data_IF_979531910405
#
_entry.id   IF_979531910405
#
_cell.length_a   1.000
_cell.length_b   1.000
_cell.length_c   1.000
_cell.angle_alpha   90.00
_cell.angle_beta   90.00
_cell.angle_gamma   90.00
#
_symmetry.space_group_name_H-M   'P 1'
#
loop_
_entity.id
_entity.type
_entity.pdbx_description
1 polymer ?
#
# COMPACT_ATOMS: atom_id res chain seq x y z
N UNK A 1 50.01 56.00 -23.54
CA UNK A 1 48.84 56.48 -24.58
C UNK A 1 48.28 55.31 -24.85
N UNK A 2 47.03 54.72 -24.56
CA UNK A 2 45.80 54.00 -25.02
C UNK A 2 45.61 54.22 -26.09
N UNK A 3 45.61 53.77 -27.17
CA UNK A 3 45.07 54.02 -28.46
C UNK A 3 43.56 53.31 -28.10
N UNK A 4 42.35 53.90 -28.08
CA UNK A 4 41.18 53.25 -27.41
C UNK A 4 40.73 53.39 -29.46
N UNK A 5 40.40 51.90 -29.49
CA UNK A 5 39.66 51.50 -30.79
C UNK A 5 38.47 52.06 -31.49
N UNK A 6 38.42 53.12 -32.35
CA UNK A 6 37.06 53.72 -32.52
C UNK A 6 36.21 52.56 -32.92
N UNK A 7 35.13 52.60 -32.60
CA UNK A 7 33.72 51.81 -33.34
C UNK A 7 33.28 52.50 -34.27
N UNK A 8 32.98 52.02 -35.47
CA UNK A 8 32.31 52.80 -36.85
C UNK A 8 30.82 53.19 -36.21
N UNK A 9 30.58 54.08 -37.41
CA UNK A 9 29.45 54.80 -37.32
C UNK A 9 27.83 53.67 -37.02
N UNK A 10 27.41 53.85 -35.75
CA UNK A 10 26.48 52.84 -35.00
C UNK A 10 25.13 53.59 -35.88
N UNK A 11 24.34 52.46 -36.44
CA UNK A 11 23.38 52.33 -37.09
C UNK A 11 22.00 51.91 -36.47
N UNK A 12 20.81 53.02 -36.49
CA UNK A 12 19.57 52.57 -35.57
C UNK A 12 19.16 51.34 -36.67
N UNK A 13 17.88 50.54 -35.31
CA UNK A 13 17.04 50.04 -36.77
C UNK A 13 16.40 50.77 -37.34
N UNK A 14 15.90 50.07 -39.01
CA UNK A 14 15.30 50.91 -39.63
C UNK A 14 13.74 51.19 -38.32
N UNK A 15 13.14 52.27 -38.96
CA UNK A 15 11.67 52.13 -39.17
C UNK A 15 10.77 50.96 -38.81
N UNK A 16 10.09 50.37 -38.12
CA UNK A 16 9.36 48.88 -38.41
C UNK A 16 10.08 48.01 -38.26
N UNK A 17 11.57 47.73 -38.07
CA UNK A 17 12.08 46.56 -37.40
C UNK A 17 12.62 46.63 -36.20
N UNK A 18 12.30 44.93 -35.48
CA UNK A 18 12.48 44.89 -34.20
C UNK A 18 14.10 45.48 -34.15
N UNK A 19 14.56 46.32 -33.00
CA UNK A 19 15.88 46.69 -32.22
C UNK A 19 16.61 45.55 -31.66
N UNK A 20 17.67 44.70 -32.08
CA UNK A 20 18.50 43.75 -31.38
C UNK A 20 17.92 43.63 -30.19
N UNK A 21 17.81 44.65 -29.33
CA UNK A 21 17.59 44.21 -27.71
C UNK A 21 15.96 43.95 -27.68
N UNK A 22 15.26 44.54 -28.58
CA UNK A 22 13.99 44.11 -28.23
C UNK A 22 13.97 42.74 -28.53
N UNK A 23 14.33 41.98 -29.96
CA UNK A 23 14.34 40.93 -30.00
C UNK A 23 15.07 39.50 -29.07
N UNK A 24 16.38 39.75 -28.48
CA UNK A 24 16.65 39.21 -27.28
C UNK A 24 15.60 39.05 -25.67
N UNK A 25 15.27 40.30 -25.95
CA UNK A 25 13.96 40.85 -24.54
C UNK A 25 13.04 39.79 -25.06
N UNK A 26 12.21 39.65 -26.06
CA UNK A 26 11.48 39.05 -26.37
C UNK A 26 11.65 37.40 -26.20
N UNK A 27 12.55 37.18 -26.91
CA UNK A 27 13.48 35.22 -27.00
C UNK A 27 13.10 34.51 -25.68
N UNK A 28 14.41 35.98 -24.62
CA UNK A 28 14.64 35.49 -23.33
C UNK A 28 12.85 35.63 -22.71
N UNK A 29 12.06 36.53 -23.14
CA UNK A 29 10.62 36.38 -22.57
C UNK A 29 9.97 35.12 -22.90
N UNK A 30 9.97 34.98 -24.24
CA UNK A 30 9.15 33.57 -24.50
C UNK A 30 10.05 32.52 -24.01
N UNK A 31 10.96 32.57 -23.90
CA UNK A 31 11.65 31.27 -23.36
C UNK A 31 11.49 30.80 -22.28
N UNK A 32 11.85 31.79 -21.42
CA UNK A 32 11.14 31.81 -19.44
C UNK A 32 10.05 31.22 -19.45
N UNK A 33 9.13 32.04 -19.85
CA UNK A 33 7.50 31.48 -20.15
C UNK A 33 7.08 30.48 -20.64
N UNK A 34 7.56 30.08 -21.44
CA UNK A 34 7.30 28.41 -21.77
C UNK A 34 7.68 27.25 -21.17
N UNK A 35 9.19 27.64 -20.48
CA UNK A 35 9.97 27.11 -19.95
C UNK A 35 9.11 27.17 -18.06
N UNK A 36 8.93 27.78 -17.84
CA UNK A 36 7.71 28.53 -16.68
C UNK A 36 6.35 27.40 -16.78
N UNK A 37 5.69 27.46 -17.82
CA UNK A 37 4.58 27.13 -17.46
C UNK A 37 4.53 25.22 -17.97
N UNK A 38 5.94 24.97 -18.85
CA UNK A 38 6.13 23.58 -18.38
C UNK A 38 6.29 22.71 -16.97
N UNK A 39 7.24 23.66 -16.36
CA UNK A 39 7.28 23.35 -15.16
C UNK A 39 6.33 23.42 -14.37
N UNK A 40 5.38 24.69 -14.18
CA UNK A 40 4.08 24.68 -13.40
C UNK A 40 3.53 23.43 -13.98
N UNK A 41 3.06 23.27 -15.31
CA UNK A 41 2.22 22.25 -15.79
C UNK A 41 2.50 20.42 -14.98
N UNK A 42 3.74 20.49 -15.17
CA UNK A 42 4.21 19.34 -14.89
C UNK A 42 4.49 19.07 -13.13
N UNK A 43 4.41 20.46 -12.40
CA UNK A 43 4.58 20.12 -11.01
C UNK A 43 3.23 19.97 -10.52
N UNK A 44 2.06 20.44 -11.48
CA UNK A 44 0.24 20.52 -11.04
C UNK A 44 0.13 18.97 -11.41
N UNK A 45 0.80 18.57 -12.63
CA UNK A 45 0.20 17.02 -13.32
C UNK A 45 0.99 16.36 -12.00
N UNK A 46 2.05 15.83 -11.53
CA UNK A 46 2.78 15.27 -10.37
C UNK A 46 2.03 15.58 -9.31
N UNK A 47 1.32 16.23 -8.68
CA UNK A 47 0.88 16.72 -7.17
C UNK A 47 -0.94 16.47 -7.57
N UNK A 48 -1.39 16.52 -8.68
CA UNK A 48 -2.50 15.72 -9.09
C UNK A 48 -2.62 14.54 -8.53
N UNK A 49 -3.74 14.02 -7.66
CA UNK A 49 -4.40 13.03 -6.85
C UNK A 49 -4.33 11.93 -8.05
N UNK A 50 -3.02 10.60 -8.10
CA UNK A 50 -4.33 9.45 -8.69
C UNK A 50 -4.77 8.54 -7.51
N UNK A 51 -6.03 8.86 -8.33
CA UNK A 51 -7.35 8.30 -7.01
C UNK A 51 -7.21 5.96 -7.66
N UNK A 52 -6.13 6.03 -9.06
CA UNK A 52 -6.27 4.47 -9.21
C UNK A 52 -5.41 3.88 -9.07
N UNK A 53 -4.31 4.98 -8.05
CA UNK A 53 -2.69 3.88 -8.05
C UNK A 53 -2.28 4.50 -6.71
N UNK A 54 -1.62 3.53 -5.99
CA UNK A 54 -0.95 4.11 -4.74
C UNK A 54 -2.17 4.13 -3.03
N UNK A 55 -1.30 4.83 -2.03
CA UNK A 55 -1.92 5.18 -0.92
C UNK A 55 -2.93 5.93 -0.91
N UNK A 56 -4.66 5.48 -0.82
CA UNK A 56 -5.66 6.22 -0.88
C UNK A 56 -6.38 5.78 -2.06
N UNK A 57 -5.76 4.63 -2.97
CA UNK A 57 -6.79 4.36 -3.96
C UNK A 57 -7.72 2.75 -3.78
N UNK A 58 -8.64 2.86 -4.08
CA UNK A 58 -9.21 1.43 -4.82
C UNK A 58 -7.79 0.49 -5.44
N UNK A 59 -7.37 -0.42 -5.11
CA UNK A 59 -6.75 -1.24 -5.51
C UNK A 59 -7.49 -2.59 -5.59
N UNK A 60 -7.69 -2.97 -7.02
CA UNK A 60 -8.07 -4.34 -7.73
C UNK A 60 -7.04 -5.26 -7.63
N UNK A 61 -6.96 -6.43 -6.95
CA UNK A 61 -5.68 -7.74 -6.20
C UNK A 61 -6.20 -8.89 -7.41
N UNK A 62 -6.93 -8.47 -7.92
CA UNK A 62 -7.22 -9.42 -9.25
C UNK A 62 -8.68 -10.86 -8.26
N UNK A 63 -9.26 -11.82 -9.25
CA UNK A 63 -9.90 -12.71 -9.04
C UNK A 63 -8.83 -13.66 -8.24
N UNK A 64 -9.64 -14.62 -7.55
CA UNK A 64 -9.39 -15.76 -7.11
C UNK A 64 -7.97 -16.52 -7.28
N UNK A 65 -8.51 -16.44 -8.86
CA UNK A 65 -7.62 -17.64 -9.70
C UNK A 65 -6.26 -16.54 -9.82
N UNK A 66 -6.17 -15.57 -9.90
CA UNK A 66 -4.94 -14.61 -10.30
C UNK A 66 -4.14 -14.75 -9.40
N UNK A 67 -4.90 -14.60 -8.16
CA UNK A 67 -4.00 -14.53 -6.47
C UNK A 67 -3.64 -15.98 -6.77
N UNK A 68 -4.28 -16.80 -6.96
CA UNK A 68 -4.22 -18.71 -6.67
C UNK A 68 -2.98 -17.91 -7.67
N UNK A 69 -2.52 -17.96 -8.76
CA UNK A 69 -1.36 -18.10 -9.96
C UNK A 69 -0.04 -17.40 -9.66
N UNK A 70 -0.63 -16.11 -8.92
CA UNK A 70 0.46 -15.26 -8.30
C UNK A 70 0.98 -15.90 -6.97
N UNK A 71 0.44 -16.58 -5.72
CA UNK A 71 0.71 -16.99 -4.38
C UNK A 71 0.29 -18.17 -4.29
N UNK A 72 0.51 -19.49 -4.95
CA UNK A 72 0.25 -20.73 -4.90
C UNK A 72 -0.32 -21.00 -3.38
N UNK A 73 0.39 -20.54 -2.12
CA UNK A 73 -0.20 -21.19 -0.92
C UNK A 73 -1.26 -20.33 -0.25
N UNK A 74 -2.00 -19.17 -1.49
CA UNK A 74 -2.92 -18.57 -0.56
C UNK A 74 -4.09 -19.46 -0.14
N UNK A 75 -4.21 -20.44 -1.26
CA UNK A 75 -5.33 -21.44 -1.40
C UNK A 75 -5.24 -22.08 -0.20
N UNK A 76 -3.84 -22.75 0.76
CA UNK A 76 -3.17 -23.33 1.85
C UNK A 76 -3.15 -22.42 2.86
N UNK A 77 -3.71 -21.06 3.11
CA UNK A 77 -3.68 -20.01 4.37
C UNK A 77 -3.01 -19.51 4.44
N UNK A 78 -1.49 -19.23 3.59
CA UNK A 78 -0.69 -18.33 3.76
C UNK A 78 -1.19 -17.02 3.41
N UNK A 79 -1.28 -15.83 3.89
CA UNK A 79 -1.26 -15.00 3.34
C UNK A 79 -1.08 -14.51 2.25
N UNK A 80 -1.21 -13.54 1.55
CA UNK A 80 -0.76 -13.27 0.70
C UNK A 80 -0.05 -11.64 0.55
N UNK A 81 1.41 -11.71 0.20
CA UNK A 81 2.00 -10.27 1.18
C UNK A 81 1.98 -9.16 -0.50
N UNK A 82 1.37 -8.44 -0.43
CA UNK A 82 1.04 -7.60 -1.75
C UNK A 82 1.72 -6.32 -1.54
N UNK A 83 2.59 -6.53 -1.48
CA UNK A 83 3.77 -5.11 -1.84
C UNK A 83 3.51 -3.62 -2.47
N UNK A 84 2.67 -3.64 -3.48
CA UNK A 84 2.32 -2.29 -3.94
C UNK A 84 1.72 -1.20 -3.06
N UNK A 85 0.77 -2.22 -1.76
CA UNK A 85 -0.34 -1.62 -0.83
C UNK A 85 -0.09 -1.69 0.47
N UNK A 86 1.26 -2.65 0.57
CA UNK A 86 1.76 -3.27 2.05
C UNK A 86 0.57 -3.67 2.74
N UNK A 87 -0.01 -4.83 2.24
CA UNK A 87 -1.12 -5.15 2.92
C UNK A 87 -0.71 -7.17 2.81
N UNK A 88 -1.94 -7.50 3.85
CA UNK A 88 -1.75 -9.10 3.81
C UNK A 88 -2.79 -9.49 3.31
N UNK A 89 -3.24 -10.33 2.17
CA UNK A 89 -4.61 -10.98 2.04
C UNK A 89 -4.99 -11.84 2.30
N UNK A 90 -6.20 -12.00 3.41
CA UNK A 90 -6.16 -13.68 4.09
C UNK A 90 -7.22 -13.83 3.61
N UNK A 91 -6.84 -15.50 2.91
CA UNK A 91 -7.86 -15.98 2.72
C UNK A 91 -8.57 -16.87 4.45
N UNK A 92 -9.49 -16.28 4.15
CA UNK A 92 -9.80 -16.56 6.28
C UNK A 92 -10.37 -18.14 6.29
N UNK A 93 -10.85 -18.63 5.47
CA UNK A 93 -11.16 -19.98 5.27
C UNK A 93 -10.17 -20.91 5.51
N UNK A 94 -8.81 -20.73 4.69
CA UNK A 94 -8.15 -21.36 3.88
C UNK A 94 -6.81 -21.38 5.37
N UNK A 95 -6.55 -19.74 5.74
CA UNK A 95 -6.19 -19.54 6.83
C UNK A 95 -6.50 -20.07 8.48
N UNK A 96 -7.52 -20.31 8.43
CA UNK A 96 -8.33 -20.97 9.45
C UNK A 96 -7.53 -22.17 9.96
N UNK A 97 -7.99 -23.25 8.66
CA UNK A 97 -7.88 -24.35 8.14
C UNK A 97 -6.49 -24.56 8.38
N UNK A 98 -5.53 -23.97 7.97
CA UNK A 98 -4.09 -23.85 8.34
C UNK A 98 -3.42 -23.71 9.70
N UNK A 99 -4.18 -22.70 10.88
CA UNK A 99 -3.76 -22.81 11.70
C UNK A 99 -4.10 -24.31 12.34
N UNK A 100 -5.53 -24.71 12.19
CA UNK A 100 -6.27 -25.84 12.96
C UNK A 100 -5.82 -27.09 12.87
N UNK A 101 -4.67 -26.78 11.50
CA UNK A 101 -4.01 -28.54 10.52
C UNK A 101 -2.40 -28.19 11.62
N UNK A 102 -1.93 -27.22 12.20
CA UNK A 102 -0.59 -26.99 12.37
C UNK A 102 0.29 -26.70 11.68
N UNK A 103 -0.30 -25.49 10.50
CA UNK A 103 0.24 -25.37 9.19
C UNK A 103 0.39 -26.25 8.10
N UNK A 104 -0.41 -27.66 8.14
CA UNK A 104 -0.75 -28.75 7.19
C UNK A 104 -2.05 -28.44 7.07
N UNK A 105 -2.38 -28.60 5.38
CA UNK A 105 -3.63 -27.94 5.05
C UNK A 105 -4.11 -29.40 4.07
N UNK A 106 -5.27 -30.22 4.30
CA UNK A 106 -5.56 -30.99 3.66
C UNK A 106 -6.50 -30.72 2.62
N UNK A 107 -7.02 -29.66 3.08
CA UNK A 107 -8.28 -29.57 1.58
C UNK A 107 -7.87 -27.69 1.25
N UNK A 108 -7.54 -27.30 0.22
CA UNK A 108 -6.89 -26.35 0.08
C UNK A 108 -8.43 -25.48 -0.69
N UNK A 109 -8.35 -23.93 -0.09
CA UNK A 109 -9.73 -23.25 -0.50
C UNK A 109 -9.45 -22.42 -1.54
N UNK A 110 -9.90 -23.01 -2.71
CA UNK A 110 -9.73 -21.96 -4.10
C UNK A 110 -10.15 -20.61 -4.00
N UNK A 111 -11.18 -20.57 -3.65
CA UNK A 111 -12.14 -19.19 -3.73
C UNK A 111 -12.75 -19.20 -2.31
N UNK A 112 -12.66 -18.24 -1.61
CA UNK A 112 -13.30 -17.85 0.07
C UNK A 112 -14.93 -17.44 -0.19
N UNK A 113 -15.25 -16.96 -1.72
CA UNK A 113 -16.30 -16.25 -1.88
C UNK A 113 -16.50 -14.74 -1.56
N UNK A 114 -17.57 -14.69 -1.14
CA UNK A 114 -17.93 -13.11 -1.55
C UNK A 114 -18.29 -12.64 -0.03
N UNK A 115 -18.26 -12.88 1.51
CA UNK A 115 -18.88 -12.40 2.41
C UNK A 115 -17.62 -11.26 2.80
N UNK A 116 -18.06 -10.32 2.65
CA UNK A 116 -17.35 -9.00 2.95
C UNK A 116 -18.63 -7.93 3.65
N UNK A 117 -17.80 -7.39 4.54
CA UNK A 117 -18.58 -6.33 5.00
C UNK A 117 -17.91 -5.74 6.94
N UNK A 118 -17.98 -4.17 7.08
CA UNK A 118 -17.97 -4.03 8.52
C UNK A 118 -18.85 -4.79 9.64
N UNK A 119 -20.06 -5.17 9.14
CA UNK A 119 -20.95 -5.54 9.80
C UNK A 119 -20.83 -7.62 9.70
N UNK A 120 -20.24 -8.25 9.84
CA UNK A 120 -19.75 -9.49 9.39
C UNK A 120 -18.72 -10.02 10.68
N UNK A 121 -18.42 -10.68 11.14
CA UNK A 121 -17.76 -11.14 12.30
C UNK A 121 -16.59 -11.73 11.67
N UNK A 122 -15.01 -11.41 12.22
CA UNK A 122 -13.89 -11.38 10.93
C UNK A 122 -13.47 -12.81 11.26
N UNK A 123 -14.18 -13.71 11.89
CA UNK A 123 -14.16 -15.20 11.39
C UNK A 123 -15.28 -15.76 10.75
N UNK A 124 -15.71 -14.89 9.77
CA UNK A 124 -16.62 -15.52 8.93
C UNK A 124 -16.57 -14.70 7.61
N UNK A 125 -15.71 -13.48 7.76
CA UNK A 125 -15.91 -13.10 6.27
C UNK A 125 -14.65 -14.01 5.52
N UNK A 126 -14.89 -13.80 3.88
CA UNK A 126 -13.99 -14.36 3.12
C UNK A 126 -12.89 -14.22 3.10
N UNK A 127 -12.65 -12.72 2.61
CA UNK A 127 -11.02 -12.12 2.75
C UNK A 127 -10.94 -11.13 3.73
N UNK A 128 -9.32 -11.10 4.40
CA UNK A 128 -9.12 -10.12 5.05
C UNK A 128 -8.10 -9.56 4.41
N UNK A 129 -8.21 -7.64 4.29
CA UNK A 129 -7.04 -7.07 3.71
C UNK A 129 -6.27 -6.37 5.47
N UNK A 130 -5.39 -7.47 5.59
CA UNK A 130 -4.85 -6.58 6.86
C UNK A 130 -3.78 -5.84 6.42
N UNK A 131 -3.97 -4.37 7.15
CA UNK A 131 -2.17 -3.48 7.07
C UNK A 131 -1.72 -4.74 7.26
N UNK A 132 0.06 -4.75 6.19
CA UNK A 132 1.52 -5.40 7.32
C UNK A 132 1.98 -3.68 7.55
N UNK A 133 1.11 -3.15 8.64
CA UNK A 133 1.94 -2.26 9.96
C UNK A 133 1.71 -2.41 11.19
N UNK A 134 2.50 -2.90 11.92
CA UNK A 134 2.35 -3.01 13.07
C UNK A 134 1.58 -1.91 14.26
N UNK A 135 0.12 -2.30 14.40
CA UNK A 135 -0.62 -0.55 15.61
C UNK A 135 0.46 0.26 16.31
N UNK A 136 1.54 -0.57 17.30
CA UNK A 136 2.91 0.21 17.97
C UNK A 136 3.19 1.09 17.79
N UNK A 137 4.18 1.25 16.59
CA UNK A 137 4.82 2.03 15.99
C UNK A 137 5.15 2.15 14.74
N UNK A 138 4.64 1.55 13.95
CA UNK A 138 4.63 1.74 12.17
C UNK A 138 5.23 0.06 11.86
N UNK A 139 6.40 -0.47 12.26
CA UNK A 139 6.97 -1.02 11.82
C UNK A 139 6.23 -1.90 10.80
N UNK A 140 6.84 -2.66 9.79
CA UNK A 140 6.17 -3.81 9.00
C UNK A 140 6.48 -5.25 9.79
N UNK A 141 5.60 -5.91 9.61
CA UNK A 141 5.43 -7.16 10.23
C UNK A 141 6.15 -8.36 8.76
N UNK A 142 6.73 -8.87 9.47
CA UNK A 142 7.26 -10.08 8.35
C UNK A 142 5.79 -11.00 7.94
N UNK A 143 6.11 -12.15 7.26
CA UNK A 143 5.16 -13.49 7.08
C UNK A 143 4.51 -14.51 8.56
N UNK A 144 3.65 -14.70 8.48
CA UNK A 144 3.02 -15.87 9.26
C UNK A 144 4.58 -17.05 9.82
N UNK A 145 4.51 -16.88 11.24
CA UNK A 145 5.49 -17.28 11.64
C UNK A 145 5.08 -18.85 11.39
N UNK A 146 5.85 -19.78 11.09
CA UNK A 146 5.80 -21.42 10.32
C UNK A 146 5.15 -22.22 11.92
N UNK A 147 5.47 -21.87 13.35
CA UNK A 147 5.66 -22.62 14.17
C UNK A 147 4.25 -22.11 14.95
N UNK A 148 4.17 -20.87 15.55
CA UNK A 148 3.06 -20.30 15.96
C UNK A 148 1.54 -20.01 14.99
N UNK A 149 1.76 -19.82 13.34
CA UNK A 149 0.90 -19.35 12.75
C UNK A 149 0.48 -18.06 13.06
N UNK A 150 0.96 -17.13 13.60
CA UNK A 150 0.91 -15.85 14.05
C UNK A 150 1.71 -14.90 13.21
N UNK A 151 1.01 -13.77 13.40
CA UNK A 151 2.19 -12.71 12.67
C UNK A 151 3.14 -11.88 14.21
N UNK A 152 4.00 -12.09 14.00
CA UNK A 152 4.96 -11.79 15.09
C UNK A 152 5.83 -10.32 14.28
N UNK A 153 5.83 -9.43 15.14
CA UNK A 153 6.31 -8.46 14.70
C UNK A 153 8.05 -8.18 15.70
N UNK A 154 9.33 -8.27 14.31
CA UNK A 154 10.26 -8.26 15.13
C UNK A 154 10.77 -6.95 16.14
N UNK A 155 10.35 -6.17 16.02
CA UNK A 155 10.52 -4.74 16.48
C UNK A 155 10.50 -4.39 17.92
N UNK A 156 9.31 -5.25 18.58
CA UNK A 156 8.96 -5.15 20.09
C UNK A 156 8.05 -6.02 20.71
N UNK A 157 8.31 -7.22 19.72
CA UNK A 157 7.82 -8.58 20.19
C UNK A 157 6.04 -8.54 19.99
N UNK A 158 5.31 -7.69 19.70
CA UNK A 158 3.72 -7.90 19.41
C UNK A 158 3.56 -8.88 18.47
N UNK A 159 2.64 -9.85 18.96
CA UNK A 159 1.81 -10.96 18.44
C UNK A 159 0.29 -10.94 17.62
N UNK A 160 0.18 -11.73 16.93
CA UNK A 160 -1.63 -11.14 16.22
C UNK A 160 -1.68 -12.14 15.75
N UNK A 161 -3.21 -13.10 15.77
CA UNK A 161 -3.63 -14.07 15.08
C UNK A 161 -3.61 -14.15 13.46
N UNK A 162 -3.97 -14.79 13.13
CA UNK A 162 -3.73 -15.42 11.60
C UNK A 162 -5.02 -14.26 11.00
N UNK A 163 -6.03 -13.68 11.96
CA UNK A 163 -6.90 -12.78 11.34
C UNK A 163 -6.65 -11.43 12.23
N UNK A 164 -5.20 -11.37 12.19
CA UNK A 164 -4.99 -10.01 12.86
C UNK A 164 -5.67 -9.45 14.63
N UNK A 165 -5.96 -10.24 15.49
CA UNK A 165 -6.30 -10.15 16.58
C UNK A 165 -4.76 -9.74 17.22
N UNK A 166 -4.88 -9.56 18.08
CA UNK A 166 -3.65 -9.11 19.38
C UNK A 166 -3.86 -10.00 19.97
N UNK A 167 -2.65 -10.58 19.89
CA UNK A 167 -2.12 -11.43 20.98
C UNK A 167 -1.62 -11.30 22.36
N UNK A 168 -0.23 -10.65 22.07
CA UNK A 168 0.10 -10.03 22.96
C UNK A 168 1.26 -8.92 22.50
N UNK A 169 1.90 -8.72 23.34
CA UNK A 169 2.95 -7.40 23.09
C UNK A 169 2.47 -6.21 23.41
N UNK A 170 3.35 -5.08 22.98
CA UNK A 170 3.05 -3.83 23.75
C UNK A 170 2.13 -2.91 22.66
N UNK A 171 1.65 -3.17 21.71
CA UNK A 171 0.64 -2.87 20.65
C UNK A 171 -0.59 -2.41 21.13
N UNK A 172 -1.40 -1.62 21.24
CA UNK A 172 -2.70 -1.43 21.81
C UNK A 172 -3.92 -1.68 21.42
N UNK A 173 -3.80 -2.37 20.14
CA UNK A 173 -4.94 -3.18 19.65
C UNK A 173 -4.25 -4.64 18.50
N UNK A 174 -5.15 -4.68 17.88
CA UNK A 174 -5.10 -5.85 16.47
C UNK A 174 -5.13 -4.87 15.52
N UNK A 175 -3.94 -5.64 14.73
CA UNK A 175 -4.19 -4.85 13.18
C UNK A 175 -4.81 -4.23 12.70
N UNK A 176 -4.79 -3.54 11.75
CA UNK A 176 -5.30 -2.44 10.97
C UNK A 176 -5.72 -3.73 9.72
N UNK A 177 -6.91 -3.03 9.00
CA UNK A 177 -7.30 -3.38 7.78
C UNK A 177 -8.55 -2.48 7.38
N UNK A 178 -8.18 -3.13 5.73
CA UNK A 178 -9.13 -2.22 5.08
C UNK A 178 -10.75 -3.03 4.56
N UNK A 179 -11.55 -1.87 4.16
CA UNK A 179 -12.78 -2.29 3.55
C UNK A 179 -12.36 -3.08 2.23
N UNK A 180 -12.63 -4.88 2.06
CA UNK A 180 -12.80 -5.61 0.80
C UNK A 180 -14.27 -5.08 -0.10
N UNK A 181 -14.32 -5.10 -1.02
CA UNK A 181 -15.27 -5.12 -1.88
C UNK A 181 -14.93 -6.27 -3.36
N UNK A 182 -15.65 -6.99 -3.77
CA UNK A 182 -16.28 -7.89 -5.27
C UNK A 182 -16.73 -6.75 -6.26
N UNK A 183 -16.04 -6.63 -7.28
CA UNK A 183 -16.52 -5.54 -8.25
C UNK A 183 -15.78 -6.31 -9.45
N UNK A 184 -16.50 -6.86 -10.45
CA UNK A 184 -16.90 -7.72 -11.38
C UNK A 184 -15.45 -8.95 -11.54
N UNK A 185 -15.45 -9.83 -10.49
CA UNK A 185 -15.51 -11.04 -9.99
C UNK A 185 -13.84 -10.82 -9.61
N UNK A 186 -13.24 -9.55 -9.64
CA UNK A 186 -12.37 -9.42 -8.89
C UNK A 186 -12.11 -8.65 -7.32
N UNK A 187 -11.11 -8.85 -6.56
CA UNK A 187 -10.98 -8.30 -4.90
C UNK A 187 -10.77 -6.98 -5.38
N UNK A 188 -11.51 -5.94 -4.42
CA UNK A 188 -11.25 -4.39 -4.82
C UNK A 188 -10.78 -4.13 -3.14
N UNK A 189 -9.97 -3.51 -2.67
CA UNK A 189 -9.46 -3.12 -1.22
C UNK A 189 -9.17 -1.52 -1.73
N UNK A 190 -9.85 -1.15 -0.90
CA UNK A 190 -10.14 0.51 -0.49
C UNK A 190 -9.18 0.83 0.62
N UNK A 191 -7.69 1.47 0.18
CA UNK A 191 -6.69 1.89 1.23
C UNK A 191 -6.78 3.54 1.49
N UNK A 192 -8.01 3.81 0.84
CA UNK A 192 -8.32 5.28 1.35
C UNK A 192 -9.32 5.31 2.69
N UNK A 193 -9.30 4.28 3.39
CA UNK A 193 -10.10 3.78 4.35
C UNK A 193 -9.78 2.99 5.64
N UNK A 194 -9.03 3.78 6.21
CA UNK A 194 -8.03 2.82 7.71
C UNK A 194 -9.36 2.06 8.57
N UNK A 195 -9.40 0.90 8.74
CA UNK A 195 -10.39 0.18 9.98
C UNK A 195 -9.55 0.10 10.95
N UNK A 196 -9.71 0.53 12.03
CA UNK A 196 -8.86 0.09 13.15
C UNK A 196 -9.01 -1.33 13.35
N UNK A 197 -7.79 -1.59 13.86
CA UNK A 197 -8.20 -3.30 14.41
C UNK A 197 -8.59 -3.82 15.44
N UNK A 198 -9.15 -4.55 15.85
CA UNK A 198 -10.37 -4.93 17.09
C UNK A 198 -9.23 -4.74 18.86
N UNK A 199 -9.89 -4.33 19.59
CA UNK A 199 -9.44 -3.92 20.76
C UNK A 199 -8.79 -4.94 21.10
N UNK A 200 -7.79 -5.07 22.59
CA UNK A 200 -7.16 -5.68 23.15
C UNK A 200 -8.05 -6.75 23.93
N UNK A 201 -8.10 -8.27 23.40
CA UNK A 201 -8.97 -9.30 24.54
C UNK A 201 -10.07 -9.60 23.80
N UNK A 202 -10.15 -9.17 21.77
CA UNK A 202 -10.81 -9.95 21.35
C UNK A 202 -10.18 -10.80 20.21
N UNK A 203 -11.08 -12.38 20.52
CA UNK A 203 -10.48 -13.32 19.99
C UNK A 203 -11.85 -14.22 19.46
N UNK A 204 -12.05 -14.37 17.83
CA UNK A 204 -13.06 -14.62 17.44
C UNK A 204 -12.52 -16.07 16.33
N UNK A 205 -11.37 -16.48 16.68
CA UNK A 205 -11.08 -18.09 16.12
C UNK A 205 -9.87 -19.04 16.87
N UNK A 206 -8.48 -18.08 16.71
CA UNK A 206 -7.63 -18.79 17.58
C UNK A 206 -7.58 -18.15 19.49
N UNK A 207 -7.71 -18.79 19.89
CA UNK A 207 -7.61 -19.03 21.78
C UNK A 207 -6.68 -18.97 22.14
N UNK A 208 -5.12 -19.66 20.98
CA UNK A 208 -3.83 -20.35 21.77
C UNK A 208 -3.35 -19.68 22.65
N UNK A 209 -2.91 -19.66 23.96
CA UNK A 209 -2.37 -18.56 24.85
C UNK A 209 -0.97 -18.48 24.57
N UNK A 210 -0.04 -16.99 24.12
CA UNK A 210 0.81 -16.89 24.07
C UNK A 210 1.71 -17.75 24.56
N UNK A 211 1.51 -17.93 25.82
CA UNK A 211 3.18 -18.44 26.77
C UNK A 211 3.16 -20.20 26.42
N UNK A 212 2.18 -20.30 25.57
CA UNK A 212 2.09 -21.99 25.21
C UNK A 212 2.21 -22.18 23.80
N UNK A 213 2.32 -21.10 22.96
CA UNK A 213 2.53 -21.21 21.18
C UNK A 213 3.82 -21.20 20.89
N UNK A 214 4.28 -22.16 20.47
CA UNK A 214 6.01 -21.90 19.85
C UNK A 214 5.66 -20.73 19.24
N UNK A 215 6.79 -20.04 19.40
CA UNK A 215 6.79 -18.03 18.57
C UNK A 215 8.19 -18.45 17.77
N UNK A 216 8.63 -17.77 16.62
CA UNK A 216 9.58 -18.00 15.86
C UNK A 216 10.63 -16.65 16.23
N UNK A 217 10.13 -15.82 16.50
CA UNK A 217 10.51 -14.18 17.42
C UNK A 217 10.84 -14.74 19.08
N UNK A 218 11.80 -14.65 19.74
CA UNK A 218 11.95 -14.50 21.15
C UNK A 218 11.57 -13.62 22.05
#
# INVERSE_FOLDING_TARGET
>A
MTQHASYGEVRGPRAGEISRRGFMRRMLGIGVGIMSLEFLGGTLAFLWPNLSEGLGAEINIGSAEDINNAQPEWKNGLPYVYGQANLFVVNVPAAKARVEGEGTVSSPVEDPGTNFGEDIPLADLSILALWRKCPHLGCQIPQLCDQSQWFECLCHGSKYSVLGEKRDGPAPRGMDRFPVAAVDGAYVVNTGEVIDGPPPGTVTFDDRAPTDTPHCSG
#
